data_IF_104170961269
#
_entry.id   IF_104170961269
#
_cell.length_a   1.000
_cell.length_b   1.000
_cell.length_c   1.000
_cell.angle_alpha   90.00
_cell.angle_beta   90.00
_cell.angle_gamma   90.00
#
_symmetry.space_group_name_H-M   'P 1'
#
loop_
_entity.id
_entity.type
_entity.pdbx_description
1 polymer ?
#
# COMPACT_ATOMS: atom_id res chain seq x y z
N UNK A 1 -2.30 -5.50 19.83
CA UNK A 1 -2.39 -4.25 19.49
C UNK A 1 -2.73 -3.95 17.57
N UNK A 2 -3.86 -3.10 17.40
CA UNK A 2 -3.62 -2.65 16.20
C UNK A 2 -2.98 -1.65 15.69
N UNK A 3 -3.02 -0.82 14.40
CA UNK A 3 -2.76 -0.31 13.94
C UNK A 3 -3.39 1.13 14.07
N UNK A 4 -4.68 0.92 14.01
CA UNK A 4 -6.00 2.08 13.95
C UNK A 4 -6.12 1.74 15.26
N UNK A 5 -5.54 1.36 16.55
CA UNK A 5 -5.42 1.48 18.14
C UNK A 5 -4.47 2.23 18.46
N UNK A 6 -3.37 1.97 17.49
CA UNK A 6 -1.86 2.33 18.05
C UNK A 6 -2.35 3.93 17.71
N UNK A 7 -2.50 4.56 16.63
CA UNK A 7 -2.71 5.92 16.22
C UNK A 7 -3.81 6.24 16.89
N UNK A 8 -5.01 6.32 17.56
CA UNK A 8 -5.48 6.24 18.10
C UNK A 8 -5.12 6.75 20.00
N UNK A 9 -4.31 5.76 20.32
CA UNK A 9 -3.87 5.67 21.58
C UNK A 9 -3.01 6.79 21.36
N UNK A 10 -1.92 6.99 20.70
CA UNK A 10 -1.28 8.41 20.46
C UNK A 10 -1.57 9.52 20.72
N UNK A 11 -2.68 9.57 19.57
CA UNK A 11 -3.93 11.21 19.83
C UNK A 11 -4.71 11.64 21.16
N UNK A 12 -5.28 10.57 21.66
CA UNK A 12 -5.72 10.27 23.03
C UNK A 12 -5.06 11.05 24.15
N UNK A 13 -3.93 10.21 24.25
CA UNK A 13 -2.56 10.95 24.84
C UNK A 13 -2.11 12.34 24.82
N UNK A 14 -2.57 12.65 23.46
CA UNK A 14 -1.83 13.87 22.77
C UNK A 14 -1.37 15.39 23.93
N UNK A 15 -2.19 15.37 24.82
CA UNK A 15 -2.58 16.50 25.91
C UNK A 15 -1.27 16.04 26.61
N UNK A 16 -0.85 14.67 27.29
CA UNK A 16 -0.07 14.56 28.04
C UNK A 16 1.75 15.03 27.56
N UNK A 17 2.03 14.85 26.23
CA UNK A 17 3.10 15.06 25.36
C UNK A 17 3.20 16.69 25.28
N UNK A 18 2.47 17.49 25.82
CA UNK A 18 1.99 18.75 25.00
C UNK A 18 1.53 19.16 23.59
N UNK A 19 0.63 18.15 22.79
CA UNK A 19 0.07 17.92 21.60
C UNK A 19 -1.20 18.73 21.96
N UNK A 20 -2.04 19.65 22.14
CA UNK A 20 -3.59 19.92 22.85
C UNK A 20 -4.19 20.07 21.31
N UNK A 21 -4.71 18.89 21.42
CA UNK A 21 -5.97 18.37 20.17
C UNK A 21 -6.96 19.08 20.78
N UNK A 22 -7.39 19.84 20.07
CA UNK A 22 -8.85 20.15 20.15
C UNK A 22 -9.53 19.38 19.57
N UNK A 23 -11.21 19.33 20.11
CA UNK A 23 -12.54 18.65 19.66
C UNK A 23 -12.46 18.95 18.36
N UNK A 24 -12.73 19.82 17.40
CA UNK A 24 -12.83 20.38 16.52
C UNK A 24 -11.11 19.44 15.92
N UNK A 25 -10.51 19.68 15.87
CA UNK A 25 -9.24 18.71 15.59
C UNK A 25 -9.14 17.11 15.59
N UNK A 26 -9.84 16.66 16.63
CA UNK A 26 -10.06 15.39 16.91
C UNK A 26 -11.36 15.23 15.98
N UNK A 27 -12.21 15.81 15.79
CA UNK A 27 -13.63 15.31 14.90
C UNK A 27 -12.82 15.60 13.38
N UNK A 28 -11.74 16.47 12.51
CA UNK A 28 -11.49 16.78 11.54
C UNK A 28 -10.34 15.32 11.70
N UNK A 29 -9.56 14.95 12.26
CA UNK A 29 -8.76 13.67 11.87
C UNK A 29 -9.31 12.76 11.74
N UNK A 30 -10.92 12.28 12.51
CA UNK A 30 -11.32 10.84 12.29
C UNK A 30 -11.84 11.22 11.41
N UNK A 31 -12.51 12.28 10.62
CA UNK A 31 -13.38 12.35 9.29
C UNK A 31 -12.08 12.11 8.17
N UNK A 32 -11.11 12.22 8.42
CA UNK A 32 -10.03 12.26 7.46
C UNK A 32 -9.83 10.89 7.10
N UNK A 33 -9.72 10.40 8.73
CA UNK A 33 -9.28 8.94 8.68
C UNK A 33 -10.26 8.19 7.83
N UNK A 34 -11.22 8.35 8.09
CA UNK A 34 -12.48 7.12 7.68
C UNK A 34 -12.68 7.26 6.45
N UNK A 35 -12.63 8.66 5.54
CA UNK A 35 -12.54 8.89 3.67
C UNK A 35 -11.24 8.03 3.40
N UNK A 36 -10.15 8.41 4.09
CA UNK A 36 -9.16 7.46 3.12
C UNK A 36 -9.25 5.84 3.68
N UNK A 37 -9.82 5.67 4.77
CA UNK A 37 -9.99 3.90 4.92
C UNK A 37 -11.51 3.71 3.68
N UNK A 38 -12.34 4.52 3.51
CA UNK A 38 -13.14 4.09 2.85
C UNK A 38 -12.63 4.09 0.93
N UNK A 39 -11.59 4.43 0.66
CA UNK A 39 -10.96 5.02 -0.44
C UNK A 39 -10.55 3.66 -0.68
N UNK A 40 -9.57 3.69 0.48
CA UNK A 40 -8.71 2.34 0.51
C UNK A 40 -9.28 0.90 0.40
N UNK A 41 -10.92 0.97 0.93
CA UNK A 41 -11.61 -0.22 1.14
C UNK A 41 -12.01 -0.48 -0.47
N UNK A 42 -12.32 0.70 -1.42
CA UNK A 42 -13.15 0.47 -2.21
C UNK A 42 -11.80 -0.02 -3.69
N UNK A 43 -10.79 0.33 -3.62
CA UNK A 43 -9.59 -0.29 -4.62
C UNK A 43 -10.11 -1.53 -4.87
N UNK A 44 -10.11 -2.42 -4.15
CA UNK A 44 -10.45 -4.07 -3.91
C UNK A 44 -11.46 -4.55 -4.36
N UNK A 45 -12.40 -3.72 -4.25
CA UNK A 45 -13.44 -4.27 -5.55
C UNK A 45 -13.44 -4.58 -7.02
N UNK A 46 -13.95 -5.67 -7.01
CA UNK A 46 -14.43 -5.91 -8.58
C UNK A 46 -13.82 -4.48 -9.79
N UNK A 47 -13.22 -4.80 -10.47
CA UNK A 47 -12.94 -3.95 -11.51
C UNK A 47 -14.12 -4.39 -12.47
N UNK A 48 -14.83 -4.86 -12.76
CA UNK A 48 -15.64 -5.69 -13.79
C UNK A 48 -16.89 -5.70 -13.30
N UNK A 49 -17.91 -5.07 -13.74
CA UNK A 49 -19.63 -5.74 -13.94
C UNK A 49 -19.41 -7.00 -15.00
N UNK A 50 -18.86 -7.92 -14.28
CA UNK A 50 -17.98 -9.36 -14.81
C UNK A 50 -19.32 -9.37 -16.27
N UNK A 51 -19.12 -9.72 -17.46
CA UNK A 51 -19.86 -10.52 -18.09
C UNK A 51 -19.86 -12.11 -18.20
N UNK A 52 -18.66 -12.39 -17.55
CA UNK A 52 -18.47 -13.96 -17.09
C UNK A 52 -19.17 -14.66 -16.28
N UNK A 53 -20.68 -13.99 -16.69
CA UNK A 53 -21.89 -15.62 -16.59
C UNK A 53 -22.46 -15.81 -17.72
N UNK A 54 -22.31 -17.48 -18.27
CA UNK A 54 -22.99 -18.42 -19.06
C UNK A 54 -24.10 -17.62 -19.57
N UNK A 55 -24.07 -16.95 -20.25
CA UNK A 55 -25.38 -17.13 -21.96
C UNK A 55 -26.30 -18.15 -21.54
N UNK A 56 -27.05 -18.19 -20.42
CA UNK A 56 -28.31 -19.19 -20.31
C UNK A 56 -29.59 -18.05 -21.30
N UNK A 57 -29.07 -18.70 -22.32
CA UNK A 57 -30.40 -18.26 -23.31
C UNK A 57 -32.21 -18.51 -22.69
N UNK A 58 -32.64 -17.35 -22.17
CA UNK A 58 -34.17 -17.09 -22.21
C UNK A 58 -34.76 -16.06 -22.58
N UNK A 59 -35.48 -15.30 -23.62
CA UNK A 59 -36.31 -14.49 -24.21
C UNK A 59 -37.18 -14.89 -23.19
N UNK A 60 -37.58 -13.43 -22.73
CA UNK A 60 -39.03 -12.60 -22.70
C UNK A 60 -39.00 -11.42 -22.43
N UNK A 61 -39.52 -11.04 -23.21
CA UNK A 61 -40.12 -9.51 -23.89
C UNK A 61 -40.54 -8.70 -22.45
N UNK A 62 -40.33 -7.73 -21.99
CA UNK A 62 -41.13 -6.81 -21.53
C UNK A 62 -40.44 -5.37 -21.35
N UNK A 63 -41.38 -4.20 -21.12
CA UNK A 63 -40.96 -3.05 -21.86
C UNK A 63 -40.43 -1.31 -21.03
N UNK A 64 -39.53 -0.64 -20.88
CA UNK A 64 -39.44 0.95 -20.37
C UNK A 64 -39.88 1.14 -19.41
N UNK A 65 -38.09 1.74 -18.85
CA UNK A 65 -38.51 2.82 -18.01
C UNK A 65 -38.21 2.90 -16.32
N UNK A 66 -37.14 3.04 -15.79
CA UNK A 66 -36.38 3.40 -14.67
C UNK A 66 -35.46 3.77 -14.15
N UNK A 67 -34.99 5.09 -14.17
CA UNK A 67 -33.74 5.56 -14.28
C UNK A 67 -33.45 5.38 -12.84
N UNK A 68 -32.61 4.67 -12.76
CA UNK A 68 -31.59 3.86 -11.54
C UNK A 68 -30.31 4.55 -11.46
N UNK A 69 -29.60 5.18 -10.78
CA UNK A 69 -28.41 5.77 -10.62
C UNK A 69 -27.75 4.77 -11.01
N UNK A 70 -26.63 4.84 -11.59
CA UNK A 70 -25.44 3.61 -12.53
C UNK A 70 -24.64 4.10 -11.82
N UNK A 71 -24.36 4.12 -10.44
CA UNK A 71 -23.40 4.27 -9.57
C UNK A 71 -22.34 2.82 -9.54
N UNK A 72 -21.07 3.04 -10.98
CA UNK A 72 -20.21 2.43 -10.81
C UNK A 72 -19.32 2.20 -9.67
N UNK A 73 -19.38 0.61 -9.11
CA UNK A 73 -18.00 0.64 -8.03
C UNK A 73 -16.78 1.67 -8.66
N UNK A 74 -16.55 1.68 -9.77
CA UNK A 74 -15.23 2.55 -10.53
C UNK A 74 -15.75 4.72 -9.94
N UNK A 75 -17.11 4.44 -10.08
CA UNK A 75 -17.74 6.04 -9.92
C UNK A 75 -17.46 6.35 -8.36
N UNK A 76 -18.05 5.31 -7.61
CA UNK A 76 -17.39 5.31 -5.83
C UNK A 76 -16.67 5.32 -5.51
N UNK A 77 -15.69 4.72 -6.17
CA UNK A 77 -13.66 4.70 -5.84
C UNK A 77 -13.59 6.36 -6.19
N UNK A 78 -13.88 6.93 -7.60
CA UNK A 78 -13.62 7.74 -7.59
C UNK A 78 -13.97 8.79 -6.59
N UNK A 79 -15.07 9.02 -6.39
CA UNK A 79 -15.64 9.90 -5.77
C UNK A 79 -15.39 10.04 -4.47
N UNK A 80 -14.74 8.49 -3.71
CA UNK A 80 -13.96 8.29 -2.56
C UNK A 80 -13.06 8.89 -2.72
N UNK A 81 -11.71 8.84 -3.22
CA UNK A 81 -10.37 9.18 -3.60
C UNK A 81 -10.09 10.69 -3.41
N UNK A 82 -11.22 11.24 -4.61
CA UNK A 82 -11.14 12.77 -4.27
C UNK A 82 -11.30 13.38 -2.70
N UNK A 83 -13.05 12.64 -2.22
CA UNK A 83 -13.34 13.32 -0.66
C UNK A 83 -12.24 13.19 0.11
N UNK A 84 -11.44 12.17 0.09
CA UNK A 84 -10.50 11.51 1.03
C UNK A 84 -9.20 12.70 0.53
N UNK A 85 -8.82 13.10 -0.93
CA UNK A 85 -7.61 13.85 -1.01
C UNK A 85 -8.12 15.48 -0.61
N UNK A 86 -9.38 15.87 -0.73
CA UNK A 86 -9.69 16.82 -0.21
C UNK A 86 -9.74 17.27 1.01
N UNK A 87 -10.21 16.15 2.36
CA UNK A 87 -10.16 16.22 3.11
C UNK A 87 -8.93 16.42 3.85
N UNK A 88 -7.41 15.86 3.55
CA UNK A 88 -6.25 15.38 3.65
C UNK A 88 -5.30 16.72 3.73
N UNK A 89 -5.88 17.42 2.38
CA UNK A 89 -5.85 18.39 1.91
C UNK A 89 -6.01 19.70 3.02
N UNK A 90 -7.37 19.63 3.27
CA UNK A 90 -7.80 20.67 4.56
C UNK A 90 -7.03 20.46 6.07
N UNK A 91 -6.64 19.44 6.18
CA UNK A 91 -6.24 18.68 7.26
C UNK A 91 -4.64 18.57 7.62
N UNK A 92 -4.11 19.14 6.38
CA UNK A 92 -2.73 18.91 7.22
C UNK A 92 -2.12 19.84 8.01
N UNK A 93 -3.06 21.44 8.71
CA UNK A 93 -2.33 22.14 9.75
C UNK A 93 -2.73 20.93 11.17
N UNK A 94 -3.58 20.11 10.82
CA UNK A 94 -3.91 19.45 12.49
C UNK A 94 -2.54 18.65 12.96
N UNK A 95 -2.40 18.44 13.85
CA UNK A 95 -1.16 17.60 14.54
C UNK A 95 -1.44 16.55 15.11
N UNK A 96 -2.00 15.50 14.23
CA UNK A 96 -2.56 14.24 14.78
C UNK A 96 -1.99 12.91 14.00
N UNK A 97 -1.97 12.07 14.92
CA UNK A 97 -1.40 10.91 14.00
C UNK A 97 -2.01 9.87 13.12
N UNK A 98 -3.37 10.81 13.36
CA UNK A 98 -4.83 9.74 12.45
C UNK A 98 -4.77 10.34 11.13
N UNK A 99 -3.92 11.52 11.05
CA UNK A 99 -4.04 12.42 9.80
C UNK A 99 -2.57 12.27 9.36
N UNK A 100 -1.68 11.74 10.14
CA UNK A 100 -0.40 11.52 9.56
C UNK A 100 -0.53 9.90 9.17
N UNK A 101 -1.10 9.01 9.54
CA UNK A 101 -1.39 7.44 9.11
C UNK A 101 -2.25 7.81 7.80
N UNK A 102 -3.75 8.65 7.68
CA UNK A 102 -4.28 8.55 6.87
C UNK A 102 -2.96 9.01 5.60
N UNK A 103 -2.42 10.54 5.24
CA UNK A 103 -1.48 10.34 4.19
C UNK A 103 -0.82 9.36 4.08
N UNK A 104 -0.37 8.60 5.00
CA UNK A 104 0.83 7.28 5.17
C UNK A 104 -0.33 6.67 3.83
N UNK A 105 -1.51 6.08 4.27
CA UNK A 105 -2.15 5.11 3.70
C UNK A 105 -2.79 5.77 2.55
N UNK A 106 -3.40 7.11 2.04
CA UNK A 106 -3.75 7.88 0.76
C UNK A 106 -2.37 7.36 0.11
N UNK A 107 -1.39 7.65 0.31
CA UNK A 107 -0.08 7.96 -1.05
C UNK A 107 -0.02 6.31 -1.45
N UNK A 108 -0.43 5.31 -1.02
CA UNK A 108 -0.19 4.00 -1.80
C UNK A 108 -1.60 3.57 -2.03
N UNK A 109 -2.63 4.26 -2.52
CA UNK A 109 -4.15 4.20 -2.80
C UNK A 109 -3.79 4.47 -4.56
N UNK A 110 -3.79 3.71 -5.45
CA UNK A 110 -4.20 3.56 -6.61
C UNK A 110 -4.68 4.74 -7.35
N UNK A 111 -4.13 5.67 -8.24
CA UNK A 111 -4.64 6.89 -8.61
C UNK A 111 -5.82 6.94 -9.40
N UNK A 112 -7.10 7.44 -9.17
CA UNK A 112 -8.05 6.40 -10.69
C UNK A 112 -7.68 7.29 -11.61
N UNK A 113 -7.76 6.83 -13.07
CA UNK A 113 -7.85 7.17 -14.38
C UNK A 113 -8.74 8.21 -14.39
N UNK A 114 -9.60 8.49 -14.42
CA UNK A 114 -10.41 9.83 -14.66
C UNK A 114 -9.65 11.16 -14.08
N UNK A 115 -8.46 10.81 -12.90
CA UNK A 115 -7.71 11.89 -12.20
C UNK A 115 -6.52 12.54 -13.02
N UNK A 116 -6.52 11.50 -13.92
CA UNK A 116 -5.32 12.15 -15.22
C UNK A 116 -4.92 13.24 -15.83
N UNK A 117 -6.72 13.85 -16.11
CA UNK A 117 -5.93 15.49 -16.57
C UNK A 117 -6.22 16.18 -15.50
N UNK A 118 -6.22 16.24 -14.52
CA UNK A 118 -5.02 17.27 -13.03
C UNK A 118 -4.09 17.52 -13.37
N UNK A 119 -3.85 18.27 -12.88
CA UNK A 119 -2.40 18.49 -12.66
C UNK A 119 -1.89 17.42 -10.95
N UNK A 120 -2.01 16.67 -11.37
CA UNK A 120 -1.73 15.08 -10.47
C UNK A 120 -0.18 15.46 -9.93
N UNK A 121 0.31 15.77 -8.48
CA UNK A 121 1.40 15.81 -8.26
C UNK A 121 1.67 14.29 -7.69
N UNK A 122 2.34 13.71 -8.13
CA UNK A 122 2.88 12.09 -7.28
C UNK A 122 3.09 12.12 -6.20
N UNK A 123 2.86 11.65 -4.97
CA UNK A 123 2.91 11.45 -3.14
C UNK A 123 2.46 13.07 -3.06
N UNK A 124 1.63 14.03 -3.19
CA UNK A 124 1.55 15.56 -2.73
C UNK A 124 1.81 15.28 -1.01
N UNK A 125 1.68 14.05 -0.57
CA UNK A 125 0.84 14.49 0.62
C UNK A 125 2.09 14.34 1.58
N UNK A 126 3.37 13.07 0.45
CA UNK A 126 3.67 11.88 1.89
C UNK A 126 4.70 12.78 2.35
N UNK A 127 5.71 14.39 1.95
CA UNK A 127 6.51 15.39 2.65
C UNK A 127 6.15 16.30 3.93
N UNK A 128 4.57 16.39 3.66
CA UNK A 128 3.88 17.10 4.89
C UNK A 128 3.62 15.74 6.11
N UNK A 129 3.46 14.40 5.49
CA UNK A 129 2.94 13.25 6.08
C UNK A 129 4.37 13.13 7.45
N UNK A 130 5.75 12.94 6.58
CA UNK A 130 6.93 13.01 7.39
C UNK A 130 7.02 13.70 7.90
N UNK A 131 7.12 14.98 7.52
CA UNK A 131 7.61 16.43 8.80
C UNK A 131 6.05 16.32 9.61
N UNK A 132 5.31 16.04 9.67
CA UNK A 132 4.62 16.10 10.47
C UNK A 132 4.49 14.88 11.85
N UNK A 133 5.34 13.76 11.54
CA UNK A 133 5.15 12.27 11.81
C UNK A 133 6.75 13.02 13.14
N UNK A 134 7.69 13.38 12.05
CA UNK A 134 8.80 13.54 13.05
C UNK A 134 9.00 15.09 14.36
N UNK A 135 7.78 16.05 13.86
CA UNK A 135 7.35 16.36 14.93
C UNK A 135 6.78 16.22 16.00
N UNK A 136 5.69 15.04 15.68
CA UNK A 136 5.15 14.27 16.88
C UNK A 136 5.94 13.09 17.76
N UNK A 137 6.30 12.73 16.87
CA UNK A 137 7.51 11.92 17.32
C UNK A 137 8.63 12.25 17.97
N UNK A 138 9.03 13.16 17.85
CA UNK A 138 10.01 14.25 18.76
C UNK A 138 9.23 14.82 20.48
N UNK A 139 7.68 15.01 20.28
CA UNK A 139 6.98 15.04 21.44
C UNK A 139 6.96 14.06 22.55
N UNK A 140 6.50 13.10 21.91
CA UNK A 140 6.46 11.86 22.40
C UNK A 140 7.69 11.09 23.07
N UNK A 141 8.72 11.06 22.69
CA UNK A 141 10.04 10.62 22.72
C UNK A 141 10.55 11.41 23.79
N UNK A 142 10.31 12.65 23.93
CA UNK A 142 10.74 13.92 25.01
C UNK A 142 9.75 13.24 26.25
N UNK A 143 8.24 12.94 26.11
CA UNK A 143 7.91 12.39 27.04
C UNK A 143 8.13 11.10 27.83
N UNK A 144 8.77 10.27 26.77
CA UNK A 144 8.77 8.86 27.28
C UNK A 144 9.82 9.24 27.95
N UNK A 145 11.12 9.78 27.59
CA UNK A 145 12.39 10.35 28.56
C UNK A 145 11.61 10.84 29.94
N UNK A 146 11.08 11.62 30.52
CA UNK A 146 10.01 12.33 31.25
C UNK A 146 9.94 11.35 32.37
N UNK A 147 9.42 10.18 31.83
CA UNK A 147 8.94 8.74 32.43
C UNK A 147 9.41 8.20 32.71
N UNK A 148 11.05 8.02 32.65
CA UNK A 148 11.82 7.15 32.58
C UNK A 148 11.85 5.70 32.34
N UNK A 149 13.06 5.06 32.25
CA UNK A 149 12.87 3.43 31.37
C UNK A 149 12.08 2.53 32.39
N UNK A 150 11.27 2.88 33.16
CA UNK A 150 10.72 1.70 33.75
C UNK A 150 9.40 1.88 34.08
N UNK A 151 8.88 2.58 32.89
CA UNK A 151 7.42 3.08 32.88
C UNK A 151 6.81 2.73 31.90
N UNK A 152 5.66 1.84 32.65
CA UNK A 152 5.01 0.71 31.61
C UNK A 152 4.18 2.02 30.16
N UNK A 153 3.85 2.95 30.85
CA UNK A 153 3.64 3.49 29.67
C UNK A 153 4.30 4.17 28.51
N UNK A 154 5.21 4.40 28.87
CA UNK A 154 6.98 5.02 27.89
C UNK A 154 7.21 4.03 27.02
N UNK A 155 6.91 3.10 27.74
CA UNK A 155 6.75 1.36 26.65
C UNK A 155 6.43 0.96 25.74
N UNK A 156 4.65 1.67 26.31
CA UNK A 156 3.31 1.12 25.21
C UNK A 156 3.58 2.97 24.10
N UNK A 157 3.82 3.77 24.67
CA UNK A 157 4.05 5.05 23.84
C UNK A 157 5.03 4.93 22.96
N UNK A 158 6.38 4.43 23.02
CA UNK A 158 7.47 3.81 21.68
C UNK A 158 7.08 2.86 21.37
N UNK A 159 6.25 1.49 21.86
CA UNK A 159 6.67 0.62 20.81
C UNK A 159 5.24 1.48 19.96
N UNK A 160 4.39 2.10 20.07
CA UNK A 160 2.85 2.50 19.53
C UNK A 160 3.73 3.80 18.58
N UNK A 161 4.77 4.28 18.94
CA UNK A 161 5.47 5.37 17.79
C UNK A 161 6.10 4.36 16.88
N UNK A 162 7.00 2.97 17.37
CA UNK A 162 7.77 2.37 16.26
C UNK A 162 7.06 1.78 15.34
N UNK A 163 5.54 1.69 15.60
CA UNK A 163 4.54 0.72 14.73
C UNK A 163 4.23 2.10 13.69
N UNK A 164 4.21 3.32 13.84
CA UNK A 164 3.40 4.54 13.30
C UNK A 164 4.99 4.51 12.62
N UNK A 165 6.40 4.95 12.65
CA UNK A 165 7.25 5.11 12.09
C UNK A 165 7.63 3.73 10.94
N UNK A 166 7.35 2.50 11.12
CA UNK A 166 7.46 1.41 10.31
C UNK A 166 6.48 1.79 9.01
N UNK A 167 5.34 1.86 9.75
CA UNK A 167 3.93 2.17 8.74
C UNK A 167 4.47 3.84 7.77
N UNK A 168 5.19 4.65 8.34
CA UNK A 168 6.01 5.61 7.14
C UNK A 168 6.73 4.88 6.16
N UNK A 169 8.21 4.32 7.24
CA UNK A 169 9.22 3.30 6.29
C UNK A 169 8.42 2.78 5.40
N UNK A 170 7.53 1.95 5.43
CA UNK A 170 7.24 1.00 4.33
C UNK A 170 6.73 2.27 3.15
N UNK A 171 5.86 3.51 3.27
CA UNK A 171 5.66 4.24 2.68
C UNK A 171 6.80 5.19 1.70
N UNK A 172 7.79 5.40 2.39
CA UNK A 172 8.91 6.30 1.85
C UNK A 172 9.53 5.59 0.77
N UNK A 173 9.25 3.64 1.28
CA UNK A 173 10.57 3.03 0.53
C UNK A 173 9.35 2.50 -0.93
N UNK A 174 8.03 2.47 -0.65
CA UNK A 174 7.38 3.01 -1.33
C UNK A 174 7.23 3.64 -2.71
N UNK A 175 7.38 5.15 -2.32
CA UNK A 175 6.81 6.05 -3.09
C UNK A 175 8.71 5.78 -4.08
N UNK A 176 9.32 5.67 -3.25
CA UNK A 176 11.10 5.72 -3.86
C UNK A 176 11.54 4.95 -4.86
N UNK A 177 10.28 3.70 -4.87
CA UNK A 177 10.30 2.16 -5.97
C UNK A 177 9.27 2.61 -7.10
N UNK A 178 8.25 3.00 -6.73
CA UNK A 178 7.07 4.03 -8.07
C UNK A 178 7.36 5.25 -8.67
N UNK A 179 8.19 6.13 -7.75
CA UNK A 179 8.40 6.99 -8.75
C UNK A 179 9.96 7.67 -8.44
N UNK A 180 9.86 9.48 -8.82
CA UNK A 180 11.69 9.40 -8.55
C UNK A 180 11.60 10.42 -7.33
N UNK A 181 11.18 9.67 -5.98
CA UNK A 181 11.19 10.15 -4.52
C UNK A 181 12.10 9.75 -4.11
N UNK A 182 13.11 10.62 -3.51
CA UNK A 182 14.30 10.05 -2.58
C UNK A 182 14.26 9.41 -0.96
N UNK A 183 13.60 8.60 -1.07
CA UNK A 183 13.63 7.98 0.17
C UNK A 183 14.26 8.66 1.20
N UNK A 184 13.50 9.14 2.50
CA UNK A 184 14.02 9.81 3.72
C UNK A 184 14.19 9.28 4.85
N UNK A 185 14.47 8.37 4.32
CA UNK A 185 14.77 7.07 5.68
C UNK A 185 15.46 7.69 6.97
N UNK A 186 15.20 8.09 8.10
CA UNK A 186 16.07 8.14 9.44
C UNK A 186 16.05 6.63 9.87
N UNK A 187 17.25 6.58 10.49
CA UNK A 187 17.93 5.31 10.83
C UNK A 187 17.72 4.47 11.86
N UNK A 188 16.30 4.47 12.34
CA UNK A 188 15.25 4.67 13.31
C UNK A 188 14.59 3.04 13.69
N UNK A 189 14.60 2.14 12.55
CA UNK A 189 14.62 0.31 12.95
C UNK A 189 16.10 -0.02 12.93
N UNK A 190 16.53 -0.22 14.21
CA UNK A 190 17.84 -1.52 14.49
C UNK A 190 16.58 -2.66 14.70
N UNK A 191 17.45 -3.59 13.80
CA UNK A 191 16.84 -4.86 13.28
C UNK A 191 15.78 -5.31 13.71
N UNK A 192 16.07 -5.44 15.73
CA UNK A 192 15.52 -6.42 16.40
C UNK A 192 13.58 -5.40 16.90
N UNK A 193 13.33 -4.21 16.33
CA UNK A 193 12.80 -3.62 16.41
C UNK A 193 11.77 -4.18 15.39
N UNK A 194 12.10 -4.57 14.13
CA UNK A 194 11.20 -4.89 13.25
C UNK A 194 10.58 -6.52 12.89
N UNK A 195 11.67 -7.35 13.84
CA UNK A 195 11.22 -8.62 14.09
C UNK A 195 10.48 -8.97 15.09
N UNK A 196 9.97 -7.50 16.02
CA UNK A 196 8.97 -8.09 16.71
C UNK A 196 7.42 -7.21 16.48
N UNK A 197 7.48 -6.67 15.40
CA UNK A 197 6.39 -6.56 14.90
C UNK A 197 5.89 -7.57 14.23
N UNK A 198 6.76 -8.32 13.16
CA UNK A 198 6.36 -9.30 11.98
C UNK A 198 6.22 -10.49 12.84
N UNK A 199 6.36 -10.68 13.93
CA UNK A 199 6.00 -11.76 15.50
C UNK A 199 4.47 -11.57 15.89
N UNK A 200 3.61 -10.70 15.05
CA UNK A 200 2.09 -10.93 15.84
C UNK A 200 1.46 -11.44 15.24
N UNK A 201 0.51 -12.41 15.99
CA UNK A 201 -0.68 -12.92 15.09
C UNK A 201 -1.31 -12.67 13.69
N UNK A 202 -1.80 -13.56 12.69
CA UNK A 202 -2.80 -13.15 11.93
C UNK A 202 -3.72 -13.64 12.09
N UNK A 203 -4.93 -12.97 12.00
CA UNK A 203 -6.06 -13.72 12.17
C UNK A 203 -6.85 -12.68 11.29
N UNK A 204 -8.22 -13.32 10.43
CA UNK A 204 -8.96 -12.58 9.08
C UNK A 204 -8.98 -11.34 8.52
N UNK A 205 -9.33 -10.88 7.08
CA UNK A 205 -9.10 -9.65 6.98
C UNK A 205 -10.18 -9.58 6.21
N UNK A 206 -11.58 -9.21 6.16
CA UNK A 206 -12.24 -8.12 5.16
C UNK A 206 -14.30 -7.97 5.79
N UNK A 207 -14.11 -6.77 5.95
CA UNK A 207 -15.81 -6.22 6.83
C UNK A 207 -16.24 -5.40 5.93
N UNK A 208 -17.30 -6.07 5.18
CA UNK A 208 -18.08 -5.33 4.21
C UNK A 208 -18.78 -4.11 4.65
N UNK A 209 -18.99 -3.61 6.34
CA UNK A 209 -19.87 -2.94 6.78
C UNK A 209 -18.62 -1.37 6.87
N UNK A 210 -17.56 -1.54 7.08
CA UNK A 210 -16.06 -0.85 7.71
C UNK A 210 -15.12 -0.88 6.60
N UNK A 211 -15.25 -1.60 5.59
CA UNK A 211 -14.16 -1.78 5.01
C UNK A 211 -12.65 -2.54 5.36
N UNK A 212 -12.74 -2.75 6.67
CA UNK A 212 -11.71 -3.59 7.23
C UNK A 212 -12.06 -3.94 8.46
N UNK A 213 -11.12 -5.27 9.09
CA UNK A 213 -11.96 -5.58 10.38
C UNK A 213 -11.03 -5.24 10.88
N UNK A 214 -11.52 -4.73 12.60
CA UNK A 214 -10.71 -3.97 13.68
C UNK A 214 -9.43 -5.02 14.02
N UNK A 215 -9.04 -6.26 13.82
CA UNK A 215 -8.68 -7.47 13.47
C UNK A 215 -7.31 -7.77 12.68
N UNK A 216 -7.38 -6.67 11.69
CA UNK A 216 -6.81 -6.92 10.76
C UNK A 216 -4.81 -6.38 11.07
N UNK A 217 -3.74 -7.32 10.51
CA UNK A 217 -2.58 -7.52 10.55
C UNK A 217 -1.89 -6.14 10.27
N UNK A 218 -1.31 -5.90 11.46
CA UNK A 218 -0.37 -4.39 10.93
C UNK A 218 0.10 -4.51 9.41
N UNK A 219 0.57 -5.55 8.80
CA UNK A 219 0.83 -5.56 7.49
C UNK A 219 -0.24 -4.96 6.45
N UNK A 220 -1.41 -5.56 6.82
CA UNK A 220 -2.41 -5.75 5.98
C UNK A 220 -3.18 -4.29 5.60
N UNK A 221 -3.11 -2.94 6.42
CA UNK A 221 -3.35 -1.50 5.78
C UNK A 221 -2.12 -1.10 5.11
N UNK A 222 -1.03 -1.97 4.75
CA UNK A 222 0.06 -1.75 4.07
C UNK A 222 0.53 -2.09 2.57
N UNK A 223 -0.31 -2.93 2.13
CA UNK A 223 -0.32 -3.95 1.22
C UNK A 223 -1.25 -3.41 0.28
N UNK A 224 -1.09 -2.17 -0.99
CA UNK A 224 -1.92 -1.97 -2.07
C UNK A 224 -1.55 -2.58 -3.20
N UNK A 225 -2.42 -2.65 -3.98
CA UNK A 225 -2.05 -3.37 -5.38
C UNK A 225 -0.68 -2.40 -5.82
N UNK A 226 -0.70 -0.88 -5.73
CA UNK A 226 0.43 -0.11 -6.28
C UNK A 226 1.94 -1.03 -5.62
N UNK A 227 2.01 -1.08 -4.31
CA UNK A 227 3.16 -1.35 -3.82
C UNK A 227 3.36 -3.10 -4.34
N UNK A 228 1.81 -3.79 -4.43
CA UNK A 228 2.14 -5.28 -5.00
C UNK A 228 2.56 -5.51 -6.53
N UNK A 229 2.22 -4.67 -7.58
CA UNK A 229 2.89 -4.14 -8.38
C UNK A 229 4.20 -3.83 -9.26
N UNK A 230 4.25 -2.97 -7.97
CA UNK A 230 6.10 -2.18 -8.08
C UNK A 230 6.94 -3.47 -7.49
N UNK A 231 6.35 -4.00 -6.36
CA UNK A 231 7.24 -5.18 -5.73
C UNK A 231 7.76 -6.34 -7.05
N UNK A 232 6.58 -6.96 -7.10
CA UNK A 232 6.29 -7.76 -8.79
C UNK A 232 7.55 -7.61 -9.73
N UNK A 233 7.10 -6.33 -10.38
CA UNK A 233 7.99 -5.98 -11.10
C UNK A 233 9.54 -5.34 -11.18
N UNK A 234 9.81 -5.48 -9.31
CA UNK A 234 11.05 -5.78 -8.92
C UNK A 234 11.44 -7.00 -8.87
N UNK A 235 11.26 -7.24 -8.60
CA UNK A 235 11.44 -9.06 -8.57
C UNK A 235 11.80 -9.41 -10.01
N UNK A 236 10.72 -9.34 -10.82
CA UNK A 236 11.25 -9.83 -12.04
C UNK A 236 12.58 -9.41 -12.57
N UNK A 237 12.49 -7.82 -12.56
CA UNK A 237 14.18 -7.26 -12.86
C UNK A 237 15.58 -7.53 -12.01
N UNK A 238 15.34 -7.46 -10.71
CA UNK A 238 16.02 -7.96 -10.25
C UNK A 238 16.56 -10.07 -10.50
N UNK A 239 15.34 -10.86 -11.10
CA UNK A 239 15.77 -12.18 -11.19
C UNK A 239 16.42 -12.11 -12.37
N UNK A 240 15.76 -11.30 -13.75
CA UNK A 240 16.93 -11.15 -14.96
C UNK A 240 18.14 -10.36 -14.61
N UNK A 241 18.20 -9.05 -13.60
CA UNK A 241 19.65 -9.12 -13.93
C UNK A 241 20.60 -10.03 -13.22
N UNK A 242 20.43 -10.93 -11.83
CA UNK A 242 21.03 -11.88 -11.92
C UNK A 242 21.68 -13.32 -13.21
N UNK A 243 20.17 -13.43 -13.66
CA UNK A 243 20.55 -14.59 -15.09
C UNK A 243 21.29 -13.94 -15.90
N UNK A 244 21.15 -12.62 -16.39
CA UNK A 244 22.00 -12.02 -17.32
C UNK A 244 23.45 -11.76 -17.80
N UNK A 245 23.24 -10.59 -15.94
CA UNK A 245 24.92 -10.19 -15.65
C UNK A 245 25.44 -11.04 -13.98
N UNK A 246 25.59 -11.86 -13.81
CA UNK A 246 26.04 -12.75 -12.84
C UNK A 246 27.32 -12.29 -12.07
N UNK A 247 26.64 -11.88 -10.97
CA UNK A 247 28.12 -11.45 -10.24
C UNK A 247 29.27 -12.07 -10.31
N UNK A 248 30.13 -11.23 -10.93
CA UNK A 248 31.85 -11.69 -11.04
C UNK A 248 32.56 -12.14 -9.84
N UNK A 249 32.29 -13.41 -9.86
CA UNK A 249 32.83 -14.29 -8.88
C UNK A 249 34.55 -14.65 -9.23
N UNK A 250 35.34 -14.86 -8.31
CA UNK A 250 36.41 -15.30 -8.75
C UNK A 250 36.66 -16.61 -8.80
N UNK A 251 36.45 -16.85 -10.21
CA UNK A 251 36.73 -18.65 -10.23
C UNK A 251 37.71 -18.56 -11.84
N UNK A 252 38.10 -19.28 -12.47
CA UNK A 252 39.29 -19.78 -13.19
C UNK A 252 38.12 -20.03 -14.72
N UNK A 253 38.79 -19.53 -15.84
CA UNK A 253 37.66 -19.98 -17.13
C UNK A 253 37.59 -20.63 -17.63
N UNK A 254 37.59 -21.91 -17.05
CA UNK A 254 38.09 -23.03 -17.89
C UNK A 254 36.80 -23.98 -17.39
N UNK A 255 35.81 -23.90 -16.76
CA UNK A 255 34.78 -24.98 -16.28
C UNK A 255 33.63 -24.41 -16.69
N UNK A 256 33.67 -23.31 -17.29
CA UNK A 256 31.37 -22.62 -17.60
C UNK A 256 31.51 -23.31 -18.57
N UNK A 257 31.37 -24.40 -18.72
CA UNK A 257 30.21 -25.47 -20.01
C UNK A 257 29.23 -24.64 -19.56
N UNK A 258 28.37 -23.96 -20.37
CA UNK A 258 26.72 -23.73 -20.31
C UNK A 258 25.89 -25.20 -19.77
N UNK A 259 26.17 -25.49 -18.70
CA UNK A 259 24.78 -26.58 -18.36
C UNK A 259 23.68 -26.43 -19.30
N UNK A 260 22.93 -27.67 -20.04
CA UNK A 260 21.88 -27.47 -20.38
C UNK A 260 20.93 -27.33 -19.07
N UNK A 261 21.11 -27.79 -18.46
CA UNK A 261 20.53 -27.26 -16.90
C UNK A 261 20.70 -26.39 -16.11
N UNK A 262 20.83 -25.38 -16.11
CA UNK A 262 21.00 -23.77 -15.67
C UNK A 262 19.30 -24.04 -15.05
N UNK A 263 18.79 -23.92 -14.23
CA UNK A 263 17.90 -24.40 -13.00
C UNK A 263 16.61 -23.72 -13.57
N UNK A 264 15.83 -24.84 -14.51
CA UNK A 264 14.48 -23.46 -15.13
C UNK A 264 13.68 -22.71 -14.21
N UNK A 265 14.03 -23.13 -12.70
CA UNK A 265 13.10 -22.58 -11.40
C UNK A 265 12.95 -20.92 -11.48
N UNK A 266 13.75 -20.31 -12.26
CA UNK A 266 13.59 -19.00 -12.53
C UNK A 266 12.54 -18.44 -13.42
N UNK A 267 12.46 -19.10 -14.48
CA UNK A 267 11.27 -19.05 -15.22
C UNK A 267 10.22 -19.14 -14.91
N UNK A 268 10.42 -20.26 -14.10
CA UNK A 268 8.81 -20.53 -13.30
C UNK A 268 8.91 -19.34 -12.43
N UNK A 269 9.37 -18.73 -11.39
CA UNK A 269 9.61 -17.85 -10.62
C UNK A 269 8.60 -16.67 -11.59
N UNK A 270 9.49 -16.31 -12.95
CA UNK A 270 8.71 -15.17 -14.05
C UNK A 270 7.25 -15.68 -13.85
N UNK A 271 7.34 -16.68 -14.28
CA UNK A 271 5.78 -16.94 -14.82
C UNK A 271 4.76 -17.04 -13.71
N UNK A 272 5.06 -17.31 -12.07
CA UNK A 272 4.44 -17.47 -11.49
C UNK A 272 3.96 -15.82 -10.68
N UNK A 273 4.95 -15.05 -10.89
CA UNK A 273 5.22 -13.24 -10.29
C UNK A 273 4.22 -12.72 -11.62
N UNK A 274 4.48 -13.19 -13.01
CA UNK A 274 3.44 -12.75 -13.60
C UNK A 274 1.92 -12.91 -13.86
N UNK A 275 1.82 -14.11 -13.20
CA UNK A 275 0.27 -14.54 -12.81
C UNK A 275 -0.56 -14.01 -11.84
N UNK A 276 0.47 -13.54 -11.37
CA UNK A 276 0.13 -12.79 -9.71
C UNK A 276 -0.03 -10.97 -9.94
N UNK A 277 0.85 -10.70 -11.09
CA UNK A 277 0.17 -9.62 -11.86
C UNK A 277 -0.41 -9.35 -12.54
N UNK A 278 -0.59 -10.07 -13.53
CA UNK A 278 -2.31 -10.06 -13.98
C UNK A 278 -3.08 -10.16 -13.07
N UNK A 279 -3.31 -11.18 -12.30
CA UNK A 279 -4.89 -10.97 -11.43
C UNK A 279 -4.98 -10.07 -10.93
N UNK A 280 -4.00 -8.97 -10.28
CA UNK A 280 -4.40 -7.79 -9.97
C UNK A 280 -5.35 -6.90 -10.59
N UNK A 281 -5.69 -7.14 -11.81
CA UNK A 281 -6.76 -6.48 -12.64
C UNK A 281 -7.85 -7.20 -12.16
N UNK A 282 -8.18 -8.01 -11.62
CA UNK A 282 -9.46 -8.07 -11.34
C UNK A 282 -10.18 -7.05 -10.14
N UNK A 283 -9.31 -6.92 -9.53
CA UNK A 283 -9.77 -5.08 -8.57
C UNK A 283 -9.48 -4.12 -8.96
N UNK A 284 -10.48 -2.85 -8.60
CA UNK A 284 -9.98 -1.34 -9.41
C UNK A 284 -8.90 -0.59 -9.19
N UNK A 285 -7.95 -0.89 -7.69
CA UNK A 285 -6.66 -0.67 -7.72
C UNK A 285 -5.65 -1.37 -8.54
N UNK A 286 -5.77 -2.55 -8.44
CA UNK A 286 -4.94 -3.09 -9.58
C UNK A 286 -5.25 -3.13 -10.83
N UNK A 287 -5.90 -2.78 -11.28
CA UNK A 287 -6.19 -2.68 -12.90
C UNK A 287 -5.32 -1.36 -13.20
N UNK A 288 -5.66 -0.55 -12.29
CA UNK A 288 -5.10 0.58 -12.57
C UNK A 288 -3.14 0.57 -12.19
N UNK A 289 -2.91 -0.41 -11.39
CA UNK A 289 -0.99 -0.42 -11.11
C UNK A 289 -0.96 -1.67 -12.04
N UNK A 290 -1.13 -2.55 -12.57
CA UNK A 290 -0.34 -3.46 -12.95
C UNK A 290 -0.44 -3.69 -14.52
N UNK A 291 -1.46 -2.89 -14.97
CA UNK A 291 -1.19 -2.07 -16.61
C UNK A 291 0.31 -2.06 -16.68
N UNK A 292 0.37 -0.35 -15.76
CA UNK A 292 1.66 -0.24 -16.15
C UNK A 292 3.19 -1.07 -15.62
N UNK A 293 3.23 -1.70 -14.83
CA UNK A 293 3.82 -2.81 -14.41
C UNK A 293 4.34 -3.81 -15.71
N UNK A 294 2.78 -4.29 -16.20
CA UNK A 294 3.47 -5.09 -17.48
C UNK A 294 3.89 -4.50 -18.77
N UNK A 295 3.36 -3.54 -18.68
CA UNK A 295 3.70 -2.57 -19.72
C UNK A 295 4.87 -2.17 -19.73
N UNK A 296 5.67 -1.58 -18.66
CA UNK A 296 7.22 -1.47 -18.27
C UNK A 296 7.73 -2.50 -18.59
N UNK A 297 7.23 -3.65 -17.88
CA UNK A 297 8.03 -5.16 -18.37
C UNK A 297 8.22 -5.38 -19.46
N UNK A 298 6.98 -5.69 -20.43
CA UNK A 298 7.13 -6.07 -21.75
C UNK A 298 7.85 -4.87 -22.69
N UNK A 299 7.95 -3.79 -22.12
CA UNK A 299 8.85 -2.76 -23.04
C UNK A 299 10.42 -3.09 -22.94
N UNK A 300 11.25 -3.45 -22.34
CA UNK A 300 12.09 -3.63 -21.81
C UNK A 300 12.54 -5.00 -21.51
N UNK A 301 11.85 -6.11 -21.43
CA UNK A 301 12.17 -7.38 -21.16
C UNK A 301 11.06 -8.34 -22.17
N UNK A 302 10.35 -7.65 -22.85
CA UNK A 302 9.66 -8.89 -23.05
C UNK A 302 10.06 -9.63 -24.24
N UNK A 303 11.11 -9.78 -25.02
CA UNK A 303 11.43 -11.15 -25.44
C UNK A 303 11.46 -12.47 -24.83
N UNK A 304 12.20 -12.33 -23.25
CA UNK A 304 12.69 -13.27 -22.58
C UNK A 304 11.69 -13.25 -21.51
N UNK A 305 10.63 -12.19 -21.15
CA UNK A 305 9.34 -12.42 -20.05
C UNK A 305 8.53 -13.81 -20.96
N UNK A 306 8.37 -13.53 -22.90
CA UNK A 306 7.40 -14.34 -23.51
C UNK A 306 7.84 -15.38 -23.41
N UNK A 307 9.08 -15.61 -23.20
CA UNK A 307 9.45 -17.51 -23.52
C UNK A 307 9.22 -18.12 -21.90
N UNK A 308 9.12 -17.16 -21.28
CA UNK A 308 8.96 -17.25 -19.62
C UNK A 308 7.29 -17.28 -19.24
N UNK A 309 6.51 -16.70 -19.77
CA UNK A 309 5.55 -16.90 -19.48
C UNK A 309 4.32 -17.64 -19.94
N UNK A 310 3.59 -18.28 -19.44
CA UNK A 310 2.32 -19.09 -19.78
C UNK A 310 1.48 -18.67 -19.45
N UNK A 311 0.65 -18.09 -20.81
CA UNK A 311 -0.85 -18.04 -20.90
C UNK A 311 -2.11 -18.51 -20.13
N UNK A 312 -1.78 -19.74 -19.44
CA UNK A 312 -2.45 -20.83 -19.12
C UNK A 312 -2.35 -20.49 -17.25
N UNK A 313 -3.31 -19.88 -16.84
CA UNK A 313 -3.74 -20.15 -15.37
C UNK A 313 -3.89 -21.24 -15.00
N UNK A 314 -3.30 -22.82 -14.91
CA UNK A 314 -3.92 -24.13 -14.59
C UNK A 314 -4.48 -23.74 -12.98
N UNK A 315 -5.55 -24.25 -13.17
CA UNK A 315 -6.72 -24.24 -11.65
C UNK A 315 -6.45 -25.92 -11.15
#
# INVERSE_FOLDING_TARGET
MTILGTIRFLDHFSDLYGNRLTVSARRKSDAVLKAVLRAFSLQWLSSADSPTGVQSTTNYNSPIGRDTPRNSPMDAFYDSWFQARSLIKNALSVQSFRVVYAILMFDGISIPAKASGETLVAHEFLDAGLHKLNCLAGLVEQYCLNLGSHSTYGTIMEASLSVVRWCNHVRDIGAALTADHVCKLSDVLGNDKAECVLSLPFEEVFNLQNGVSAEASILSYHITPTLVAATFQKAIEAILDMQLYPPCGEGTPKDRSLSPHADSTWKQHIDTIMKGLVSLDATIGGALASGLAIQNLMQIHGDIISDCWSCDFET
#
